data_IF_311849673553
#
_entry.id   IF_311849673553
#
_cell.length_a   1.000
_cell.length_b   1.000
_cell.length_c   1.000
_cell.angle_alpha   90.00
_cell.angle_beta   90.00
_cell.angle_gamma   90.00
#
_symmetry.space_group_name_H-M   'P 1'
#
loop_
_entity.id
_entity.type
_entity.pdbx_description
1 polymer ?
#
# COMPACT_ATOMS: atom_id res chain seq x y z
N UNK A 1 -3.75 4.00 -27.14
CA UNK A 1 -3.86 3.47 -26.17
C UNK A 1 -3.95 1.96 -26.76
N UNK A 2 -3.72 0.85 -26.11
CA UNK A 2 -3.92 -0.78 -26.56
C UNK A 2 -2.61 -1.13 -27.50
N UNK A 3 -1.72 -0.44 -27.65
CA UNK A 3 -0.31 -0.86 -28.16
C UNK A 3 0.55 -1.80 -27.07
N UNK A 4 1.21 -2.63 -27.62
CA UNK A 4 1.73 -3.45 -26.68
C UNK A 4 3.32 -3.71 -27.39
N UNK A 5 4.42 -3.22 -26.27
CA UNK A 5 5.28 -3.29 -27.24
C UNK A 5 6.17 -4.70 -26.52
N UNK A 6 6.80 -5.13 -27.47
CA UNK A 6 7.25 -7.03 -27.12
C UNK A 6 9.01 -6.99 -27.24
N UNK A 7 10.00 -7.76 -26.62
CA UNK A 7 11.04 -7.69 -27.12
C UNK A 7 11.24 -9.41 -27.44
N UNK A 8 11.33 -10.00 -28.80
CA UNK A 8 11.23 -11.17 -29.35
C UNK A 8 12.60 -11.50 -30.42
N UNK A 9 13.32 -12.61 -30.09
CA UNK A 9 13.95 -12.74 -30.78
C UNK A 9 14.07 -12.82 -32.38
N UNK A 10 14.65 -12.33 -33.09
CA UNK A 10 14.71 -11.78 -34.69
C UNK A 10 13.37 -12.80 -35.84
N UNK A 11 13.92 -13.81 -35.31
CA UNK A 11 14.09 -15.42 -36.28
C UNK A 11 11.98 -15.31 -36.10
N UNK A 12 11.85 -15.10 -34.64
CA UNK A 12 10.40 -15.20 -34.17
C UNK A 12 9.43 -13.94 -34.44
N UNK A 13 9.42 -12.92 -35.34
CA UNK A 13 8.71 -11.87 -35.31
C UNK A 13 7.74 -12.44 -36.84
N UNK A 14 7.75 -12.94 -37.15
CA UNK A 14 6.47 -13.48 -38.41
C UNK A 14 6.08 -14.88 -37.61
N UNK A 15 6.25 -15.45 -36.62
CA UNK A 15 5.82 -16.80 -35.90
C UNK A 15 4.56 -16.36 -35.03
N UNK A 16 4.39 -14.64 -34.32
CA UNK A 16 3.57 -14.01 -33.94
C UNK A 16 2.32 -14.56 -34.10
N UNK A 17 2.15 -14.64 -35.42
CA UNK A 17 0.35 -14.43 -35.99
C UNK A 17 -0.42 -13.57 -35.67
N UNK A 18 0.45 -12.04 -35.22
CA UNK A 18 -0.44 -11.17 -35.23
C UNK A 18 0.16 -10.06 -36.09
N UNK A 19 -0.84 -8.84 -36.44
CA UNK A 19 -0.15 -7.79 -37.06
C UNK A 19 0.93 -7.03 -36.18
N UNK A 20 2.32 -6.78 -36.41
CA UNK A 20 3.04 -6.20 -36.02
C UNK A 20 3.43 -5.47 -36.32
N UNK A 21 4.55 -4.22 -35.86
CA UNK A 21 5.46 -3.10 -36.87
C UNK A 21 7.15 -3.13 -35.40
N UNK A 22 8.01 -3.44 -36.49
CA UNK A 22 9.23 -3.43 -35.91
C UNK A 22 9.81 -2.23 -35.88
N UNK A 23 9.73 -1.55 -34.34
CA UNK A 23 9.97 -0.19 -34.06
C UNK A 23 11.45 0.10 -33.88
N UNK A 24 12.74 -1.23 -33.77
CA UNK A 24 13.63 -1.20 -33.53
C UNK A 24 14.35 -2.70 -33.42
N UNK A 25 15.79 -2.73 -32.88
CA UNK A 25 16.54 -3.31 -32.56
C UNK A 25 17.52 -3.30 -31.36
N UNK A 26 17.63 -4.45 -30.87
CA UNK A 26 18.08 -4.51 -29.20
C UNK A 26 19.62 -4.55 -29.38
N UNK A 27 20.66 -3.41 -29.12
CA UNK A 27 21.81 -4.02 -29.55
C UNK A 27 22.72 -3.76 -27.82
N UNK A 28 23.99 -4.40 -27.91
CA UNK A 28 24.89 -4.60 -26.86
C UNK A 28 25.16 -3.12 -26.48
N UNK A 29 25.59 -2.07 -26.79
CA UNK A 29 25.89 -0.82 -26.61
C UNK A 29 24.91 -0.15 -25.69
N UNK A 30 25.26 0.66 -24.75
CA UNK A 30 24.36 1.00 -23.74
C UNK A 30 23.99 2.49 -24.26
N UNK A 31 23.06 2.20 -25.57
CA UNK A 31 23.22 3.85 -26.46
C UNK A 31 21.46 3.42 -26.73
N UNK A 32 21.23 4.17 -27.32
CA UNK A 32 19.78 4.54 -28.03
C UNK A 32 20.36 4.98 -29.50
N UNK A 33 19.82 5.23 -30.44
CA UNK A 33 20.66 4.95 -31.86
C UNK A 33 18.80 4.98 -32.46
N UNK A 34 18.92 6.97 -32.89
CA UNK A 34 17.59 7.07 -34.00
C UNK A 34 18.25 7.84 -35.13
N UNK A 35 18.43 7.72 -36.75
CA UNK A 35 18.71 7.96 -37.70
C UNK A 35 20.65 8.23 -37.08
N UNK A 36 20.44 9.96 -37.13
CA UNK A 36 22.38 10.50 -36.66
C UNK A 36 22.22 10.97 -35.42
N UNK A 37 21.43 10.54 -34.49
CA UNK A 37 20.77 11.13 -33.46
C UNK A 37 21.49 9.50 -32.22
N UNK A 38 22.53 9.64 -31.24
CA UNK A 38 22.61 9.03 -30.76
C UNK A 38 22.52 9.69 -28.87
N UNK A 39 22.10 8.60 -28.06
CA UNK A 39 21.43 9.53 -26.35
C UNK A 39 22.12 8.01 -25.70
N UNK A 40 22.77 8.13 -24.22
CA UNK A 40 23.47 7.19 -23.72
C UNK A 40 22.48 6.77 -22.80
N UNK A 41 22.84 5.30 -22.10
CA UNK A 41 21.76 5.28 -21.36
C UNK A 41 21.87 6.10 -19.93
N UNK A 42 22.64 6.47 -19.44
CA UNK A 42 22.98 7.27 -18.71
C UNK A 42 22.43 8.51 -18.82
N UNK A 43 22.58 9.33 -19.99
CA UNK A 43 21.91 10.58 -20.64
C UNK A 43 20.36 10.44 -20.35
N UNK A 44 19.57 9.65 -21.38
CA UNK A 44 18.42 8.97 -20.85
C UNK A 44 17.80 8.79 -19.52
N UNK A 45 18.75 8.06 -18.39
CA UNK A 45 18.20 7.73 -17.08
C UNK A 45 18.43 9.49 -16.39
N UNK A 46 18.91 10.00 -16.68
CA UNK A 46 19.39 11.74 -15.91
C UNK A 46 18.51 12.16 -16.67
N UNK A 47 18.29 12.29 -17.79
CA UNK A 47 16.73 13.07 -18.16
C UNK A 47 15.39 12.40 -17.63
N UNK A 48 15.02 11.55 -17.60
CA UNK A 48 14.14 10.72 -16.92
C UNK A 48 14.03 11.09 -15.25
N UNK A 49 14.90 10.74 -14.76
CA UNK A 49 15.03 10.73 -12.87
C UNK A 49 15.10 11.78 -12.26
N UNK A 50 16.32 12.90 -13.24
CA UNK A 50 16.58 14.32 -12.77
C UNK A 50 15.68 15.34 -12.94
N UNK A 51 14.05 14.94 -13.84
CA UNK A 51 13.41 16.34 -13.85
C UNK A 51 12.75 17.13 -12.55
N UNK A 52 12.66 16.05 -11.56
CA UNK A 52 11.80 16.34 -10.87
C UNK A 52 12.44 16.85 -9.69
N UNK A 53 13.67 16.51 -9.50
CA UNK A 53 14.74 16.43 -8.35
C UNK A 53 14.64 17.69 -7.76
N UNK A 54 14.33 18.67 -8.05
CA UNK A 54 14.29 19.91 -7.58
C UNK A 54 13.05 20.29 -6.40
N UNK A 55 11.81 19.59 -6.89
CA UNK A 55 10.97 19.23 -6.38
C UNK A 55 10.71 18.02 -5.26
N UNK A 56 11.00 16.89 -5.85
CA UNK A 56 10.86 15.87 -5.49
C UNK A 56 12.79 15.15 -5.38
N UNK A 57 13.32 15.58 -4.75
CA UNK A 57 14.28 14.71 -4.40
C UNK A 57 14.65 13.27 -4.09
N UNK A 58 15.43 12.67 -4.91
CA UNK A 58 15.51 11.04 -4.60
C UNK A 58 16.51 10.58 -3.10
N UNK A 59 17.22 11.92 -3.15
CA UNK A 59 18.00 11.82 -1.98
C UNK A 59 17.36 12.78 -0.97
N UNK A 60 16.74 12.50 0.21
CA UNK A 60 16.04 13.77 1.49
C UNK A 60 17.62 13.31 1.71
N UNK A 61 17.89 14.61 2.33
CA UNK A 61 18.73 15.45 3.14
C UNK A 61 18.64 14.90 4.42
N UNK A 62 18.09 13.83 4.84
CA UNK A 62 17.97 12.83 6.13
C UNK A 62 19.13 11.69 6.13
N UNK A 63 19.80 12.10 6.62
CA UNK A 63 21.08 11.11 7.06
C UNK A 63 20.35 9.58 6.63
N UNK A 64 20.72 9.21 5.56
CA UNK A 64 19.43 7.53 5.89
C UNK A 64 20.48 6.89 6.72
N UNK A 65 19.47 6.34 7.57
CA UNK A 65 19.55 5.72 9.14
C UNK A 65 20.38 4.04 7.96
N UNK A 66 21.78 4.35 7.89
CA UNK A 66 22.52 3.14 7.81
C UNK A 66 21.54 1.60 8.65
N UNK A 67 21.07 1.99 9.41
CA UNK A 67 19.79 0.52 10.05
C UNK A 67 18.88 0.32 9.23
N UNK A 68 18.95 0.50 7.86
CA UNK A 68 17.64 -0.01 7.44
C UNK A 68 18.39 -0.80 6.23
N UNK A 69 19.42 -0.08 5.58
CA UNK A 69 20.52 -0.89 4.49
C UNK A 69 20.90 -2.18 5.21
N UNK A 70 21.35 -2.57 6.35
CA UNK A 70 21.61 -3.82 7.20
C UNK A 70 20.12 -4.42 7.51
N UNK A 71 18.82 -3.96 6.98
CA UNK A 71 17.89 -5.20 7.02
C UNK A 71 17.50 -5.64 6.29
N UNK A 72 17.84 -5.18 5.24
CA UNK A 72 18.14 -6.02 3.52
C UNK A 72 18.86 -6.68 3.36
N UNK A 73 19.50 -7.76 3.59
CA UNK A 73 20.62 -8.68 3.08
C UNK A 73 19.85 -9.53 1.46
N UNK A 74 20.54 -9.10 0.78
CA UNK A 74 20.52 -10.29 -0.29
C UNK A 74 21.44 -11.35 -0.29
N UNK A 75 21.04 -12.18 -0.35
CA UNK A 75 22.03 -13.94 0.23
C UNK A 75 21.16 -14.77 -1.26
N UNK A 76 22.03 -15.32 -1.89
CA UNK A 76 21.71 -16.02 -3.10
C UNK A 76 20.91 -15.71 -4.18
N UNK A 77 20.56 -14.22 -4.24
CA UNK A 77 19.81 -13.18 -5.15
C UNK A 77 18.55 -13.45 -4.66
N UNK A 78 18.04 -13.94 -3.33
CA UNK A 78 16.40 -13.60 -2.56
C UNK A 78 16.55 -12.26 -1.46
N UNK A 79 16.34 -11.66 -1.14
CA UNK A 79 15.32 -10.57 -0.50
C UNK A 79 15.31 -11.03 0.95
N UNK A 80 16.33 -11.71 1.55
CA UNK A 80 16.06 -11.60 2.92
C UNK A 80 15.63 -10.58 4.16
N UNK A 81 14.80 -10.48 4.29
CA UNK A 81 14.52 -9.24 5.68
C UNK A 81 14.74 -10.18 6.76
N UNK A 82 15.69 -9.36 7.22
CA UNK A 82 15.84 -10.11 8.89
C UNK A 82 15.09 -9.64 9.81
N UNK A 83 13.60 -8.94 9.86
CA UNK A 83 12.40 -8.92 10.11
C UNK A 83 11.80 -9.45 10.25
N UNK A 84 11.27 -10.74 9.59
CA UNK A 84 10.65 -11.89 9.62
C UNK A 84 10.73 -13.11 9.25
N UNK A 85 10.89 -13.72 10.29
CA UNK A 85 11.18 -15.39 10.51
C UNK A 85 9.40 -16.14 10.01
N UNK A 86 9.46 -16.73 8.73
CA UNK A 86 8.10 -17.49 8.48
C UNK A 86 8.19 -18.81 9.30
N UNK A 87 9.39 -18.84 10.28
CA UNK A 87 9.33 -20.15 10.94
C UNK A 87 8.78 -19.96 12.65
N UNK A 88 8.00 -18.53 13.00
CA UNK A 88 7.30 -18.08 14.37
C UNK A 88 6.16 -17.57 13.89
N UNK A 89 5.63 -17.89 13.44
CA UNK A 89 3.98 -17.20 13.11
C UNK A 89 3.38 -17.36 14.88
N UNK A 90 2.90 -16.04 14.74
CA UNK A 90 2.29 -15.57 16.04
C UNK A 90 0.99 -16.14 16.34
N UNK A 91 1.12 -17.07 17.36
CA UNK A 91 -0.62 -17.68 17.21
C UNK A 91 -1.10 -16.85 18.75
N UNK A 92 -2.03 -15.95 17.91
CA UNK A 92 -3.19 -15.30 19.44
C UNK A 92 -3.36 -16.47 21.00
N UNK A 93 -3.04 -15.60 22.01
CA UNK A 93 -3.13 -16.06 23.17
C UNK A 93 -4.86 -15.98 23.02
N UNK A 94 -5.54 -15.63 22.63
CA UNK A 94 -6.75 -15.52 23.12
C UNK A 94 -7.42 -15.97 21.43
N UNK A 95 -7.84 -17.20 21.22
CA UNK A 95 -8.21 -18.48 19.85
C UNK A 95 -9.93 -17.86 20.08
N UNK A 96 -10.30 -17.51 18.90
CA UNK A 96 -11.80 -16.82 18.47
C UNK A 96 -11.88 -18.52 17.26
N UNK A 97 -13.04 -18.74 16.85
CA UNK A 97 -13.52 -19.77 15.64
C UNK A 97 -13.71 -18.83 14.73
N UNK A 98 -14.04 -17.56 14.49
CA UNK A 98 -13.96 -16.64 13.67
C UNK A 98 -14.10 -15.25 14.54
N UNK A 99 -12.80 -14.19 13.71
CA UNK A 99 -12.15 -13.37 14.16
C UNK A 99 -13.37 -12.13 13.62
N UNK A 100 -13.41 -11.64 14.59
CA UNK A 100 -14.22 -9.88 13.53
C UNK A 100 -13.69 -9.42 13.64
N UNK A 101 -13.53 -8.59 12.04
CA UNK A 101 -12.41 -7.51 11.34
C UNK A 101 -13.65 -6.06 10.92
N UNK A 102 -12.85 -5.23 12.00
CA UNK A 102 -14.00 -3.82 12.18
C UNK A 102 -12.56 -3.19 10.55
N UNK A 103 -13.39 -2.29 10.10
CA UNK A 103 -12.78 -1.49 8.86
C UNK A 103 -13.99 -0.29 9.30
N UNK A 104 -13.05 1.03 9.46
CA UNK A 104 -13.67 1.69 9.76
C UNK A 104 -13.40 2.95 7.90
N UNK A 105 -14.46 3.08 7.50
CA UNK A 105 -14.94 3.54 6.38
C UNK A 105 -15.22 5.25 6.52
N UNK A 106 -14.29 6.27 5.77
CA UNK A 106 -14.24 8.21 6.22
C UNK A 106 -14.56 7.99 4.51
N UNK A 107 -14.99 9.37 4.54
CA UNK A 107 -14.86 10.19 3.03
C UNK A 107 -14.08 10.03 2.23
N UNK A 108 -13.95 9.40 1.20
CA UNK A 108 -13.07 9.36 0.36
C UNK A 108 -12.39 7.87 0.19
N UNK A 109 -12.31 7.24 1.55
CA UNK A 109 -11.55 5.71 1.25
C UNK A 109 -12.35 4.89 0.00
N UNK A 110 -11.56 3.89 -0.72
CA UNK A 110 -12.20 3.13 -1.56
C UNK A 110 -12.00 1.58 -1.45
N UNK A 111 -11.27 1.50 -0.63
CA UNK A 111 -10.39 -0.25 -0.80
C UNK A 111 -11.44 -0.67 0.30
N UNK A 112 -12.14 -0.18 0.92
CA UNK A 112 -12.74 -1.24 2.01
C UNK A 112 -13.29 -2.32 1.61
N UNK A 113 -13.77 -2.46 0.26
CA UNK A 113 -14.25 -3.52 -0.24
C UNK A 113 -13.47 -4.97 -0.56
N UNK A 114 -12.22 -4.29 -1.17
CA UNK A 114 -11.35 -5.05 -1.21
C UNK A 114 -10.40 -5.88 -0.07
N UNK A 115 -10.82 -5.46 1.03
CA UNK A 115 -9.89 -5.51 2.37
C UNK A 115 -11.17 -6.16 2.90
N UNK A 116 -12.15 -5.65 3.17
CA UNK A 116 -12.97 -6.85 3.29
C UNK A 116 -13.28 -8.23 3.02
N UNK A 117 -12.95 -8.66 1.78
CA UNK A 117 -13.02 -10.08 0.68
C UNK A 117 -11.92 -10.26 0.76
N UNK A 118 -11.02 -9.77 1.53
CA UNK A 118 -9.37 -10.21 1.39
C UNK A 118 -9.94 -10.96 3.00
N UNK A 119 -10.19 -10.60 3.82
CA UNK A 119 -10.49 -10.83 5.72
C UNK A 119 -11.75 -12.12 5.30
N UNK A 120 -12.69 -12.18 4.83
CA UNK A 120 -13.96 -12.68 4.70
C UNK A 120 -13.18 -14.23 3.70
N UNK A 121 -12.33 -14.31 2.83
CA UNK A 121 -11.42 -15.16 2.48
C UNK A 121 -10.52 -15.73 3.04
N UNK A 122 -10.25 -15.23 4.03
CA UNK A 122 -9.44 -15.78 5.20
C UNK A 122 -10.02 -16.73 6.17
N UNK A 123 -11.21 -16.35 6.51
CA UNK A 123 -12.62 -16.94 7.30
C UNK A 123 -13.02 -15.97 8.27
N UNK A 124 -12.74 -14.57 8.25
CA UNK A 124 -12.98 -13.72 8.93
C UNK A 124 -14.62 -13.05 8.87
N UNK A 125 -15.16 -12.81 10.32
CA UNK A 125 -16.35 -11.91 10.13
C UNK A 125 -15.96 -10.70 9.85
N UNK A 126 -16.20 -9.67 8.45
CA UNK A 126 -15.94 -7.97 8.29
C UNK A 126 -17.37 -7.45 8.85
N UNK A 127 -17.15 -6.25 9.26
CA UNK A 127 -18.02 -5.41 9.67
C UNK A 127 -17.42 -3.75 9.18
N UNK A 128 -17.95 -3.28 8.06
CA UNK A 128 -17.45 -1.74 7.85
C UNK A 128 -18.57 -1.20 8.30
N UNK A 129 -18.31 0.18 8.40
CA UNK A 129 -19.38 1.19 9.23
C UNK A 129 -18.25 2.64 8.47
N UNK A 130 -19.56 3.38 7.91
CA UNK A 130 -18.98 5.03 7.50
C UNK A 130 -18.77 5.77 8.44
N UNK A 131 -18.20 6.49 8.46
CA UNK A 131 -17.97 7.60 9.47
C UNK A 131 -18.82 8.93 9.50
N UNK A 132 -19.94 9.28 9.10
CA UNK A 132 -20.73 10.30 8.87
C UNK A 132 -20.21 11.77 9.87
N UNK A 133 -20.25 12.56 8.77
CA UNK A 133 -19.23 14.27 9.25
C UNK A 133 -20.09 15.26 8.95
N UNK A 134 -21.28 14.82 8.60
CA UNK A 134 -22.23 15.99 7.71
C UNK A 134 -22.74 17.08 8.83
N UNK A 135 -22.85 16.58 10.05
CA UNK A 135 -23.32 17.21 10.99
C UNK A 135 -23.37 16.51 12.38
N UNK A 136 -23.16 17.33 13.27
CA UNK A 136 -22.78 17.14 14.94
C UNK A 136 -23.46 16.22 15.58
N UNK A 137 -24.48 15.52 14.99
CA UNK A 137 -25.33 13.97 15.38
C UNK A 137 -24.95 12.94 14.75
N UNK A 138 -24.40 13.32 13.56
CA UNK A 138 -23.77 11.79 12.48
C UNK A 138 -22.34 11.52 13.26
N UNK A 139 -22.10 12.55 13.40
CA UNK A 139 -20.44 12.12 14.41
C UNK A 139 -20.79 11.75 15.90
N UNK A 140 -21.43 12.04 16.49
CA UNK A 140 -21.59 11.17 17.65
C UNK A 140 -21.79 9.50 17.33
N UNK A 141 -23.29 9.58 16.62
CA UNK A 141 -23.42 8.33 16.31
C UNK A 141 -22.49 7.30 15.66
N UNK A 142 -21.60 7.73 14.78
CA UNK A 142 -20.05 7.54 14.18
C UNK A 142 -19.52 6.83 15.57
N UNK A 143 -18.78 7.82 16.36
CA UNK A 143 -17.64 7.48 17.50
C UNK A 143 -18.84 6.66 18.10
N UNK A 144 -19.76 6.40 18.56
CA UNK A 144 -20.43 5.48 19.64
C UNK A 144 -20.63 3.67 18.60
N UNK A 145 -20.94 3.97 17.76
CA UNK A 145 -20.63 2.67 16.59
C UNK A 145 -19.47 2.48 16.23
N UNK A 146 -18.28 2.90 16.27
CA UNK A 146 -16.91 2.72 16.49
C UNK A 146 -16.71 2.09 17.26
N UNK A 147 -16.83 2.66 18.53
CA UNK A 147 -16.73 1.92 20.19
C UNK A 147 -17.32 1.23 20.13
N UNK A 148 -18.58 0.66 19.79
CA UNK A 148 -18.66 -0.98 19.68
C UNK A 148 -18.39 -1.93 18.62
N UNK A 149 -18.34 -1.13 17.81
CA UNK A 149 -17.73 -2.17 16.97
C UNK A 149 -16.06 -2.33 16.96
N UNK A 150 -15.14 -1.92 17.89
CA UNK A 150 -14.57 -1.67 18.05
C UNK A 150 -14.06 -3.04 19.60
N UNK A 151 -15.01 -2.36 20.24
CA UNK A 151 -15.30 -3.58 21.53
C UNK A 151 -15.88 -4.90 21.03
N UNK A 152 -16.33 -5.25 19.99
CA UNK A 152 -16.28 -6.25 19.22
C UNK A 152 -15.77 -7.20 18.96
N UNK A 153 -14.60 -6.78 18.14
CA UNK A 153 -13.72 -6.76 17.64
C UNK A 153 -11.73 -7.31 17.86
N UNK A 154 -11.75 -8.07 17.10
CA UNK A 154 -10.19 -8.70 17.50
C UNK A 154 -9.49 -8.24 16.24
N UNK A 155 -9.95 -7.53 15.22
CA UNK A 155 -9.18 -6.63 14.10
C UNK A 155 -9.22 -5.62 14.04
N UNK A 156 -8.74 -3.96 13.22
CA UNK A 156 -8.85 -3.05 12.84
C UNK A 156 -7.88 -3.06 11.91
N UNK A 157 -9.01 -2.70 10.70
CA UNK A 157 -7.71 -3.05 9.45
C UNK A 157 -8.36 -1.27 8.68
N UNK A 158 -6.96 -0.38 8.73
CA UNK A 158 -7.45 0.70 8.22
C UNK A 158 -7.61 0.73 6.29
N UNK A 159 -8.31 0.74 5.23
CA UNK A 159 -8.19 1.10 4.02
C UNK A 159 -7.28 1.97 3.82
N UNK A 160 -6.49 1.56 2.65
CA UNK A 160 -6.52 3.05 1.99
C UNK A 160 -7.46 3.78 1.09
N UNK A 161 -7.01 4.91 0.08
CA UNK A 161 -7.54 4.91 -0.61
C UNK A 161 -7.58 6.59 -1.05
N UNK A 162 -7.81 6.99 -2.22
CA UNK A 162 -7.10 8.58 -2.73
C UNK A 162 -8.66 9.35 -1.62
N UNK A 163 -8.68 9.63 -0.68
CA UNK A 163 -9.26 10.87 -0.11
C UNK A 163 -9.22 11.82 -0.08
N UNK A 164 -9.39 12.47 -0.51
CA UNK A 164 -9.45 14.31 -0.73
C UNK A 164 -8.30 14.59 -1.49
N UNK A 165 -8.00 13.82 -2.48
CA UNK A 165 -6.55 13.96 -3.38
C UNK A 165 -5.46 13.56 -3.04
N UNK A 166 -5.58 13.63 -1.98
CA UNK A 166 -4.17 13.28 -0.75
C UNK A 166 -3.40 14.18 -0.51
N UNK A 167 -4.16 15.59 -0.73
CA UNK A 167 -3.46 16.56 -0.28
C UNK A 167 -3.84 17.93 0.55
N UNK A 168 -3.51 18.21 0.87
CA UNK A 168 -1.65 18.21 1.50
C UNK A 168 -1.97 16.97 2.75
N UNK A 169 -2.96 16.74 3.15
CA UNK A 169 -2.50 15.87 5.04
C UNK A 169 -3.37 14.36 4.61
N UNK A 170 -3.87 14.59 3.09
CA UNK A 170 -4.36 12.92 2.82
C UNK A 170 -5.61 12.52 3.77
N UNK A 171 -6.34 11.03 3.59
CA UNK A 171 -7.18 10.23 3.90
C UNK A 171 -6.82 10.78 5.88
N UNK A 172 -5.40 10.17 5.74
CA UNK A 172 -4.98 10.08 7.21
C UNK A 172 -5.22 11.01 8.49
N UNK A 173 -5.35 12.50 8.31
CA UNK A 173 -6.34 13.11 8.83
C UNK A 173 -7.25 13.44 9.73
N UNK A 174 -8.17 12.14 8.57
CA UNK A 174 -9.66 12.36 9.27
C UNK A 174 -9.48 10.97 10.18
N UNK A 175 -8.75 10.04 9.99
CA UNK A 175 -8.89 9.11 10.19
C UNK A 175 -7.83 9.10 11.44
N UNK A 176 -6.67 10.16 11.97
CA UNK A 176 -5.99 10.34 13.02
C UNK A 176 -6.94 11.04 14.01
N UNK A 177 -7.63 12.01 13.13
CA UNK A 177 -8.82 13.15 14.20
C UNK A 177 -9.90 12.39 14.75
N UNK A 178 -10.32 11.45 13.96
CA UNK A 178 -11.87 10.39 14.49
C UNK A 178 -10.74 9.83 15.81
N UNK A 179 -9.73 8.71 15.22
CA UNK A 179 -9.04 7.77 16.69
C UNK A 179 -8.21 8.96 18.49
N UNK A 180 -8.37 10.23 17.37
CA UNK A 180 -7.80 11.07 18.76
C UNK A 180 -9.30 11.01 19.75
N UNK A 181 -10.40 10.78 19.72
CA UNK A 181 -11.78 10.76 19.99
C UNK A 181 -11.36 9.82 21.10
N UNK A 182 -11.63 10.33 22.56
CA UNK A 182 -11.12 9.77 23.96
C UNK A 182 -12.27 7.77 24.06
N UNK A 183 -13.56 8.12 24.08
CA UNK A 183 -13.85 6.98 23.67
C UNK A 183 -13.38 5.66 22.63
N UNK A 184 -13.33 6.25 21.72
CA UNK A 184 -12.44 4.87 20.18
C UNK A 184 -11.02 4.87 20.56
N UNK A 185 -10.69 5.99 21.33
CA UNK A 185 -8.73 5.94 21.57
C UNK A 185 -8.95 4.56 22.65
N UNK A 186 -9.59 4.74 23.67
CA UNK A 186 -10.17 4.08 24.90
C UNK A 186 -10.31 2.55 24.51
N UNK A 187 -10.45 2.20 23.49
CA UNK A 187 -11.08 0.93 23.40
C UNK A 187 -10.10 0.51 22.26
N UNK A 188 -9.30 1.25 21.34
CA UNK A 188 -8.49 0.44 20.29
C UNK A 188 -7.11 -0.04 21.65
N UNK A 189 -7.01 0.81 22.81
CA UNK A 189 -5.97 0.28 23.28
C UNK A 189 -6.34 -0.62 24.38
N UNK A 190 -7.49 -1.14 24.88
CA UNK A 190 -8.10 -1.97 25.01
C UNK A 190 -7.92 -3.42 24.10
N UNK A 191 -8.38 -3.31 22.95
CA UNK A 191 -7.83 -4.24 21.79
C UNK A 191 -6.86 -4.41 22.06
N UNK A 192 -5.68 -4.04 22.10
CA UNK A 192 -4.19 -3.75 21.20
C UNK A 192 -3.66 -4.18 23.25
N UNK A 193 -3.91 -4.27 23.74
CA UNK A 193 -2.76 -4.12 24.94
C UNK A 193 -3.91 -5.23 26.35
N UNK A 194 -5.07 -5.08 26.26
CA UNK A 194 -5.89 -6.05 27.05
C UNK A 194 -6.62 -7.76 26.43
N UNK A 195 -7.14 -7.30 25.13
CA UNK A 195 -7.81 -8.21 24.54
C UNK A 195 -6.29 -8.99 23.38
N UNK A 196 -5.53 -8.39 23.24
CA UNK A 196 -4.44 -9.41 22.65
C UNK A 196 -4.85 -9.21 20.60
N UNK A 197 -6.10 -8.02 20.53
CA UNK A 197 -5.77 -7.56 19.35
C UNK A 197 -5.04 -7.00 18.04
N UNK A 198 -5.32 -7.16 16.82
CA UNK A 198 -4.52 -6.83 15.73
C UNK A 198 -4.78 -5.19 15.16
N UNK A 199 -3.68 -4.70 14.88
CA UNK A 199 -4.04 -3.10 13.90
C UNK A 199 -3.53 -3.36 12.71
N UNK A 200 -3.99 -3.07 11.44
CA UNK A 200 -3.61 -2.98 10.03
C UNK A 200 -3.45 -1.82 9.57
N UNK A 201 -3.19 -1.08 8.97
CA UNK A 201 -3.10 -0.09 8.46
C UNK A 201 -2.19 -0.22 6.74
N UNK A 202 -2.93 0.37 5.87
CA UNK A 202 -2.55 0.00 4.47
C UNK A 202 -2.73 1.34 3.55
N UNK A 203 -1.20 2.02 3.39
CA UNK A 203 -1.26 3.38 2.47
C UNK A 203 -1.28 4.50 3.52
#
# INVERSE_FOLDING_TARGET
YGSIILEVEKDNVTELGIPCTVIGEVQDAPEFVYGDAVITMDEALDAWTKKLEKVFPTESGVEQNDKINDTLKIVDGKVSTGLYDAGSIYVAKNKVAKPKVFIPVFPGTNCEYDSAKAFENAGAEVQTIVFRNLDAQGIRDSVDAFTKAISESQIIMFPGGFSAGDEPDGSGKFIATAFRNAKIADEVMKLLHERDGLALGIC
#
